data_IF_236834157547
#
_entry.id   IF_236834157547
#
_cell.length_a   1.000
_cell.length_b   1.000
_cell.length_c   1.000
_cell.angle_alpha   90.00
_cell.angle_beta   90.00
_cell.angle_gamma   90.00
#
_symmetry.space_group_name_H-M   'P 1'
#
loop_
_entity.id
_entity.type
_entity.pdbx_description
1 polymer ?
#
# COMPACT_ATOMS: atom_id res chain seq x y z
N UNK A 1 -30.37 19.80 -5.75
CA UNK A 1 -30.38 18.87 -6.56
C UNK A 1 -29.37 17.89 -6.09
N UNK A 2 -30.07 16.50 -4.99
CA UNK A 2 -29.34 15.84 -4.81
C UNK A 2 -28.52 15.12 -5.91
N UNK A 3 -26.92 15.28 -5.94
CA UNK A 3 -26.49 13.94 -7.04
C UNK A 3 -26.48 12.28 -6.31
N UNK A 4 -27.59 11.75 -6.97
CA UNK A 4 -27.97 10.41 -7.06
C UNK A 4 -26.53 9.17 -7.32
N UNK A 5 -25.44 9.19 -5.95
CA UNK A 5 -24.01 8.48 -6.25
C UNK A 5 -24.96 7.57 -6.59
N UNK A 6 -24.39 6.81 -8.23
CA UNK A 6 -24.85 5.57 -8.94
C UNK A 6 -23.59 4.58 -8.00
N UNK A 7 -23.93 3.72 -7.07
CA UNK A 7 -23.68 2.94 -6.39
C UNK A 7 -22.78 2.29 -7.30
N UNK A 8 -21.87 2.32 -7.78
CA UNK A 8 -21.49 0.98 -8.46
C UNK A 8 -21.29 -0.47 -7.55
N UNK A 9 -21.49 -1.25 -8.30
CA UNK A 9 -21.79 -2.44 -7.48
C UNK A 9 -20.47 -3.04 -7.07
N UNK A 10 -19.52 -2.27 -6.43
CA UNK A 10 -17.44 -2.98 -6.60
C UNK A 10 -17.82 -4.07 -5.73
N UNK A 11 -17.55 -5.12 -6.35
CA UNK A 11 -17.77 -6.49 -5.66
C UNK A 11 -16.63 -6.32 -4.32
N UNK A 12 -16.92 -6.54 -3.32
CA UNK A 12 -16.35 -6.98 -2.19
C UNK A 12 -14.77 -7.46 -2.09
N UNK A 13 -14.31 -8.30 -2.70
CA UNK A 13 -13.33 -8.62 -3.05
C UNK A 13 -12.62 -7.08 -3.78
N UNK A 14 -12.77 -6.81 -4.72
CA UNK A 14 -12.21 -5.59 -5.49
C UNK A 14 -11.93 -4.20 -4.30
N UNK A 15 -13.07 -4.24 -3.45
CA UNK A 15 -12.43 -3.08 -2.79
C UNK A 15 -10.98 -3.40 -1.59
N UNK A 16 -10.50 -4.59 -1.88
CA UNK A 16 -9.70 -4.98 -0.73
C UNK A 16 -7.82 -4.74 -1.68
N UNK A 17 -8.12 -4.96 -3.19
CA UNK A 17 -6.82 -4.72 -4.45
C UNK A 17 -6.67 -3.51 -3.85
N UNK A 18 -7.85 -2.45 -3.56
CA UNK A 18 -7.33 -1.02 -3.55
C UNK A 18 -6.63 -0.07 -2.14
N UNK A 19 -6.68 -1.08 -1.15
CA UNK A 19 -6.29 -0.67 -0.04
C UNK A 19 -4.92 -0.32 0.16
N UNK A 20 -4.08 0.37 1.18
CA UNK A 20 -2.75 1.16 0.85
C UNK A 20 -2.48 -0.07 1.99
N UNK A 21 -2.61 -0.82 3.11
CA UNK A 21 -2.04 -1.82 3.71
C UNK A 21 -2.31 -3.28 2.92
N UNK A 22 -2.91 -3.96 2.11
CA UNK A 22 -3.20 -5.03 1.30
C UNK A 22 -1.83 -4.61 -0.20
N UNK A 23 -2.02 -3.78 -0.68
CA UNK A 23 -1.06 -3.48 -1.81
C UNK A 23 0.39 -3.78 -1.55
N UNK A 24 1.18 -3.37 -0.16
CA UNK A 24 2.11 -4.25 -0.01
C UNK A 24 2.51 -5.40 0.12
N UNK A 25 1.64 -6.19 0.83
CA UNK A 25 1.53 -7.88 0.86
C UNK A 25 1.08 -8.35 -0.54
N UNK A 26 0.34 -8.11 -1.41
CA UNK A 26 0.04 -8.53 -2.45
C UNK A 26 0.84 -8.21 -3.38
N UNK A 27 1.84 -6.99 -3.63
CA UNK A 27 3.08 -6.96 -4.03
C UNK A 27 4.52 -7.81 -3.62
N UNK A 28 4.24 -8.65 -2.76
CA UNK A 28 5.30 -9.51 -1.84
C UNK A 28 6.63 -8.08 -1.35
N UNK A 29 6.23 -7.12 -0.90
CA UNK A 29 6.89 -6.33 -0.25
C UNK A 29 6.93 -6.54 1.13
N UNK A 30 5.99 -6.98 2.00
CA UNK A 30 6.08 -7.33 3.28
C UNK A 30 5.00 -8.76 3.12
N UNK A 31 5.16 -10.03 4.44
CA UNK A 31 4.42 -11.09 4.15
C UNK A 31 3.56 -10.62 5.03
N UNK A 32 3.26 -10.35 6.46
CA UNK A 32 2.13 -9.75 6.68
C UNK A 32 1.19 -8.77 6.66
N UNK A 33 -0.22 -8.92 7.05
CA UNK A 33 -1.06 -7.65 6.85
C UNK A 33 -0.01 -6.50 7.87
N UNK A 34 -0.35 -7.14 9.45
CA UNK A 34 0.54 -6.16 10.53
C UNK A 34 1.59 -5.28 10.13
N UNK A 35 2.57 -6.50 8.91
CA UNK A 35 4.02 -5.83 8.82
C UNK A 35 3.80 -4.60 7.53
N UNK A 36 2.63 -4.74 7.10
CA UNK A 36 2.40 -3.59 6.11
C UNK A 36 1.93 -2.49 6.82
N UNK A 37 0.88 -2.52 7.71
CA UNK A 37 0.69 -1.57 8.49
C UNK A 37 1.72 -0.20 9.02
N UNK A 38 2.48 -1.13 9.95
CA UNK A 38 3.78 -0.71 10.59
C UNK A 38 4.01 0.91 9.76
N UNK A 39 4.84 0.92 8.81
CA UNK A 39 4.94 1.80 7.57
C UNK A 39 3.98 2.84 7.81
N UNK A 40 2.33 2.26 7.09
CA UNK A 40 1.45 3.45 7.61
C UNK A 40 0.84 4.06 8.80
N UNK A 41 1.00 3.29 9.56
CA UNK A 41 0.94 4.06 10.97
C UNK A 41 2.04 4.64 11.80
N UNK A 42 3.12 4.64 11.22
CA UNK A 42 4.40 5.36 11.58
C UNK A 42 4.82 6.87 10.69
N UNK A 43 3.83 6.80 9.65
CA UNK A 43 3.97 8.38 8.81
C UNK A 43 5.01 7.99 7.79
N UNK A 44 5.57 6.78 7.50
CA UNK A 44 6.38 6.75 6.09
C UNK A 44 6.15 6.31 5.01
N UNK A 45 4.76 6.32 4.68
CA UNK A 45 3.89 5.88 3.54
C UNK A 45 3.65 7.40 2.75
N UNK A 46 4.21 7.71 1.38
CA UNK A 46 3.22 8.49 0.80
C UNK A 46 2.34 8.16 -0.04
N UNK A 47 1.52 8.78 -0.34
CA UNK A 47 0.51 8.99 -2.09
C UNK A 47 0.68 9.83 -2.88
N UNK A 48 1.11 10.34 -3.82
CA UNK A 48 1.52 11.24 -4.65
C UNK A 48 1.97 12.07 -3.92
N UNK A 49 3.05 11.77 -3.25
CA UNK A 49 3.72 12.90 -2.16
C UNK A 49 3.27 13.68 -1.16
N UNK A 50 2.21 13.18 -0.48
CA UNK A 50 1.41 13.21 0.33
C UNK A 50 1.34 12.35 1.13
N UNK A 51 1.79 12.85 2.51
CA UNK A 51 1.49 11.95 3.89
C UNK A 51 0.60 11.21 4.11
N UNK A 52 0.39 9.95 4.10
CA UNK A 52 -0.88 8.72 4.49
C UNK A 52 -0.18 7.93 5.62
N UNK A 53 -1.70 7.92 6.59
CA UNK A 53 -1.36 8.15 8.03
C UNK A 53 -2.63 6.63 7.99
N UNK A 54 -3.18 6.78 7.08
CA UNK A 54 -5.04 5.71 7.26
C UNK A 54 -4.45 4.16 6.49
N UNK A 55 -4.29 3.46 7.17
CA UNK A 55 -4.29 2.26 7.24
C UNK A 55 -5.17 1.81 6.15
N UNK A 56 -6.33 1.82 6.07
CA UNK A 56 -7.12 1.54 4.95
C UNK A 56 -7.87 2.53 3.78
N UNK A 57 -6.21 3.64 3.34
CA UNK A 57 -6.31 4.60 2.39
C UNK A 57 -6.74 3.95 1.64
N UNK A 58 -8.14 4.10 0.27
CA UNK A 58 -8.31 3.66 -0.59
C UNK A 58 -7.49 4.62 -1.63
N UNK A 59 -6.23 3.60 -2.35
CA UNK A 59 -5.95 4.85 -3.68
C UNK A 59 -6.47 4.36 -4.73
N UNK A 60 -6.15 5.04 -6.00
CA UNK A 60 -6.62 4.93 -7.01
C UNK A 60 -5.68 4.82 -8.22
N UNK A 61 -6.69 4.07 -9.06
CA UNK A 61 -6.00 4.36 -10.77
C UNK A 61 -4.78 5.14 -10.86
N UNK A 62 -3.46 4.98 -11.08
CA UNK A 62 -2.67 5.99 -12.02
C UNK A 62 -1.69 7.04 -10.27
N UNK A 63 -2.30 6.66 -8.71
CA UNK A 63 -1.83 7.01 -7.79
C UNK A 63 -0.25 6.72 -7.18
N UNK A 64 0.48 7.67 -7.26
CA UNK A 64 2.16 6.83 -6.87
C UNK A 64 2.07 6.78 -5.62
N UNK A 65 2.64 5.18 -5.09
CA UNK A 65 2.91 5.34 -3.83
C UNK A 65 4.21 5.17 -3.62
N UNK A 66 4.91 6.24 -2.53
CA UNK A 66 6.29 5.70 -2.35
C UNK A 66 6.89 6.00 -0.73
N UNK A 67 7.85 5.56 -0.29
CA UNK A 67 8.69 5.16 0.72
C UNK A 67 9.08 6.66 1.17
N UNK A 68 9.41 7.17 2.77
CA UNK A 68 10.46 8.13 3.15
C UNK A 68 11.59 8.13 2.64
N UNK A 69 12.29 8.78 2.38
CA UNK A 69 13.99 8.27 1.82
C UNK A 69 14.83 7.42 2.43
N UNK A 70 14.52 7.77 4.05
CA UNK A 70 15.58 7.16 4.84
C UNK A 70 14.71 5.23 5.26
N UNK A 71 13.49 5.49 4.73
CA UNK A 71 12.95 4.42 5.01
C UNK A 71 13.14 3.31 3.58
N UNK A 72 13.43 3.54 2.51
CA UNK A 72 13.45 3.08 0.98
C UNK A 72 14.91 2.78 1.27
N UNK A 73 15.84 3.24 1.65
CA UNK A 73 17.56 3.00 1.88
C UNK A 73 17.52 1.68 2.62
N UNK A 74 16.87 1.77 4.05
CA UNK A 74 17.36 0.29 4.25
C UNK A 74 16.50 -0.76 4.01
N UNK A 75 14.60 -0.62 3.79
CA UNK A 75 14.01 -1.63 3.02
C UNK A 75 14.40 -2.02 2.06
N UNK A 76 14.45 -1.16 0.93
CA UNK A 76 14.68 -1.68 -0.32
C UNK A 76 16.29 -2.72 -0.28
N UNK A 77 17.14 -2.91 0.43
CA UNK A 77 18.04 -3.67 0.61
C UNK A 77 17.47 -5.40 1.04
N UNK A 78 16.42 -5.02 1.91
CA UNK A 78 15.49 -6.45 2.65
C UNK A 78 14.78 -6.95 1.33
N UNK A 79 13.96 -6.12 1.06
CA UNK A 79 13.33 -6.38 -0.35
C UNK A 79 14.18 -7.05 -1.45
N UNK A 80 15.22 -6.38 -1.73
CA UNK A 80 15.96 -7.22 -2.44
C UNK A 80 16.67 -8.54 -2.55
N UNK A 81 16.93 -8.33 -1.44
CA UNK A 81 17.57 -10.12 -1.05
C UNK A 81 16.60 -11.16 -0.42
N UNK A 82 15.36 -10.64 -0.20
CA UNK A 82 14.39 -11.51 0.12
C UNK A 82 13.53 -12.09 -1.52
N UNK A 83 13.35 -11.09 -2.49
CA UNK A 83 13.14 -11.76 -4.01
C UNK A 83 14.09 -12.92 -4.65
N UNK A 84 15.86 -12.70 -3.98
CA UNK A 84 16.57 -13.32 -4.41
C UNK A 84 16.58 -14.87 -3.82
N UNK A 85 16.02 -15.21 -2.42
CA UNK A 85 16.04 -15.58 -1.73
C UNK A 85 14.73 -16.89 -1.77
N UNK A 86 13.95 -16.54 -2.28
CA UNK A 86 12.69 -17.17 -2.25
C UNK A 86 12.23 -17.64 -4.08
N UNK A 87 13.21 -17.46 -5.08
CA UNK A 87 13.48 -17.39 -6.37
C UNK A 87 14.20 -18.95 -6.24
N UNK A 88 15.34 -19.00 -5.30
CA UNK A 88 16.75 -20.16 -5.27
C UNK A 88 16.17 -21.36 -4.69
#
# INVERSE_FOLDING_TARGET
MHRRRKRSYIPFLLNLETRSDVIPVRLHFRETIPQARQPISHRRVCVNNRMVNIIHFKVSHGDIISFQENDARTRGEEIRRSFYIEIS
#
